data_IF_301071179551
#
_entry.id   IF_301071179551
#
_cell.length_a   1.000
_cell.length_b   1.000
_cell.length_c   1.000
_cell.angle_alpha   90.00
_cell.angle_beta   90.00
_cell.angle_gamma   90.00
#
_symmetry.space_group_name_H-M   'P 1'
#
loop_
_entity.id
_entity.type
_entity.pdbx_description
1 polymer ?
#
# COMPACT_ATOMS: atom_id res chain seq x y z
N UNK A 1 13.23 19.75 -9.08
CA UNK A 1 13.04 18.23 -9.03
C UNK A 1 11.78 17.75 -10.12
N UNK A 2 11.84 17.56 -11.49
CA UNK A 2 10.57 16.52 -11.83
C UNK A 2 9.94 15.33 -11.32
N UNK A 3 9.08 15.22 -10.57
CA UNK A 3 8.60 14.21 -10.14
C UNK A 3 7.45 13.48 -10.47
N UNK A 4 7.22 13.86 -12.16
CA UNK A 4 6.19 13.51 -12.84
C UNK A 4 7.01 13.46 -14.45
N UNK A 5 7.93 13.22 -14.12
CA UNK A 5 8.77 12.57 -15.53
C UNK A 5 8.53 11.26 -16.01
N UNK A 6 8.19 10.96 -17.28
CA UNK A 6 7.64 9.63 -17.66
C UNK A 6 9.14 9.10 -18.21
N UNK A 7 9.28 7.74 -17.16
CA UNK A 7 10.45 6.83 -17.36
C UNK A 7 10.32 6.23 -18.65
N UNK A 8 11.19 6.39 -19.75
CA UNK A 8 11.22 5.98 -21.48
C UNK A 8 12.44 5.21 -21.60
N UNK A 9 13.58 5.18 -20.73
CA UNK A 9 14.70 4.38 -20.54
C UNK A 9 14.22 3.13 -20.35
N UNK A 10 14.13 2.03 -21.10
CA UNK A 10 13.75 0.73 -19.97
C UNK A 10 14.82 0.03 -19.39
N UNK A 11 16.49 0.81 -19.28
CA UNK A 11 17.50 0.26 -18.31
C UNK A 11 17.49 0.90 -16.97
N UNK A 12 16.36 2.15 -17.10
CA UNK A 12 16.24 2.82 -15.58
C UNK A 12 14.41 2.34 -15.07
N UNK A 13 13.44 2.18 -16.38
CA UNK A 13 12.59 1.02 -16.03
C UNK A 13 12.56 0.02 -15.42
N UNK A 14 13.57 -1.16 -15.83
CA UNK A 14 13.96 -2.31 -15.18
C UNK A 14 14.40 -2.36 -13.92
N UNK A 15 15.34 -0.86 -13.34
CA UNK A 15 15.58 -0.89 -12.26
C UNK A 15 14.20 -0.57 -11.04
N UNK A 16 13.15 -0.46 -11.22
CA UNK A 16 11.79 -0.08 -10.45
C UNK A 16 12.42 1.27 -9.50
N UNK A 17 13.26 1.98 -9.61
CA UNK A 17 13.37 3.10 -9.01
C UNK A 17 14.46 4.16 -9.63
N UNK A 18 14.72 5.65 -9.32
CA UNK A 18 15.04 6.12 -9.94
C UNK A 18 15.90 7.15 -8.79
N UNK A 19 16.68 7.90 -8.50
CA UNK A 19 17.34 8.67 -7.58
C UNK A 19 17.45 10.38 -7.93
N UNK A 20 16.51 11.38 -7.33
CA UNK A 20 16.80 12.31 -7.74
C UNK A 20 17.70 13.49 -6.40
N UNK A 21 18.53 14.01 -6.53
CA UNK A 21 18.96 14.39 -6.17
C UNK A 21 19.64 14.10 -4.53
N UNK A 22 19.94 12.33 -4.43
CA UNK A 22 20.16 11.19 -3.86
C UNK A 22 19.03 10.83 -3.10
N UNK A 23 17.63 10.86 -3.56
CA UNK A 23 16.74 10.46 -2.75
C UNK A 23 16.06 9.60 -3.40
N UNK A 24 15.72 8.07 -3.14
CA UNK A 24 15.23 7.36 -3.77
C UNK A 24 13.78 7.47 -4.29
N UNK A 25 13.15 7.42 -5.72
CA UNK A 25 12.02 7.14 -6.15
C UNK A 25 11.44 6.43 -7.15
N UNK A 26 10.39 5.79 -6.48
CA UNK A 26 9.72 4.33 -6.64
C UNK A 26 8.12 5.02 -7.90
N UNK A 27 7.85 4.04 -8.61
CA UNK A 27 6.43 4.25 -9.32
C UNK A 27 5.21 3.95 -7.74
N UNK A 28 4.38 4.31 -6.85
CA UNK A 28 3.45 3.97 -6.43
C UNK A 28 2.24 3.77 -6.93
N UNK A 29 1.73 4.27 -8.01
CA UNK A 29 0.52 4.29 -8.92
C UNK A 29 0.58 4.27 -10.27
N UNK A 30 0.03 3.84 -11.08
CA UNK A 30 -0.08 3.59 -12.59
C UNK A 30 0.00 5.03 -13.04
N UNK A 31 0.80 5.36 -13.94
CA UNK A 31 1.69 4.32 -15.02
C UNK A 31 2.32 3.78 -13.92
N UNK A 32 3.21 2.81 -14.25
CA UNK A 32 4.19 2.45 -13.20
C UNK A 32 5.63 3.15 -13.94
N UNK A 33 5.80 3.41 -15.12
CA UNK A 33 6.91 4.38 -15.33
C UNK A 33 6.79 5.79 -14.72
N UNK A 34 5.96 5.76 -13.79
CA UNK A 34 5.94 7.39 -13.33
C UNK A 34 6.34 7.10 -12.19
N UNK A 35 7.84 7.44 -11.38
CA UNK A 35 8.44 7.30 -10.41
C UNK A 35 8.08 8.76 -9.17
N UNK A 36 7.08 8.79 -9.07
CA UNK A 36 6.34 9.49 -8.43
C UNK A 36 6.18 9.80 -6.42
N UNK A 37 6.36 8.31 -6.18
CA UNK A 37 6.46 8.39 -4.55
C UNK A 37 8.30 8.35 -4.29
N UNK A 38 8.30 9.43 -2.98
CA UNK A 38 9.61 9.26 -2.19
C UNK A 38 9.43 7.82 -1.21
N UNK A 39 10.94 7.34 -1.15
CA UNK A 39 10.95 6.47 -0.59
C UNK A 39 11.53 7.02 0.62
N UNK A 40 11.25 7.23 1.85
CA UNK A 40 11.50 6.95 2.95
C UNK A 40 11.96 5.96 3.89
N UNK A 41 12.80 6.02 4.48
CA UNK A 41 13.92 5.17 5.72
C UNK A 41 14.04 5.59 6.63
N UNK A 42 13.65 4.84 7.62
CA UNK A 42 14.09 4.77 8.99
C UNK A 42 14.42 3.51 9.88
N UNK A 43 15.57 3.17 10.21
CA UNK A 43 16.70 3.46 9.91
C UNK A 43 17.27 3.94 7.99
N UNK A 44 18.43 4.41 8.47
CA UNK A 44 19.01 4.98 6.42
C UNK A 44 18.92 3.42 5.52
N UNK A 45 19.34 2.31 6.33
CA UNK A 45 19.41 1.07 5.66
C UNK A 45 18.57 -0.20 6.43
N UNK A 46 17.34 0.12 6.25
CA UNK A 46 17.03 -0.96 6.95
C UNK A 46 16.20 -2.37 6.23
N UNK A 47 16.30 -3.52 6.44
CA UNK A 47 16.61 -4.90 5.52
C UNK A 47 15.13 -4.49 5.46
N UNK A 48 14.81 -5.29 4.20
CA UNK A 48 13.30 -5.22 3.86
C UNK A 48 13.46 -6.50 2.39
N UNK A 49 12.91 -7.96 3.03
CA UNK A 49 12.60 -8.71 1.74
C UNK A 49 12.12 -8.16 0.36
N UNK A 50 11.66 -7.15 0.37
CA UNK A 50 10.34 -6.66 -0.70
C UNK A 50 11.00 -6.00 -1.89
N UNK A 51 11.85 -5.33 -1.74
CA UNK A 51 12.73 -4.26 -3.04
C UNK A 51 14.07 -4.23 -2.45
N UNK A 52 14.67 -4.30 -3.87
CA UNK A 52 16.28 -3.89 -4.04
C UNK A 52 16.06 -2.28 -3.07
N UNK A 53 16.76 -1.80 -2.63
CA UNK A 53 16.20 -0.86 -2.17
C UNK A 53 17.62 -0.53 -1.95
N UNK A 54 18.13 0.55 -1.85
CA UNK A 54 19.64 1.32 -2.11
C UNK A 54 19.69 2.61 -0.51
N UNK A 55 21.23 1.86 0.02
CA UNK A 55 21.16 3.14 1.65
C UNK A 55 20.97 4.06 0.58
N UNK A 56 20.15 4.94 1.79
CA UNK A 56 19.71 6.51 2.09
C UNK A 56 20.84 7.09 2.69
N UNK A 57 21.93 8.25 1.97
CA UNK A 57 22.71 9.09 2.63
C UNK A 57 21.77 10.07 3.40
N UNK A 58 20.60 10.35 2.88
CA UNK A 58 20.16 11.29 3.89
C UNK A 58 19.09 10.96 5.19
N UNK A 59 19.28 11.64 6.19
CA UNK A 59 18.78 11.27 7.71
C UNK A 59 17.44 11.72 7.33
N UNK A 60 16.40 11.26 8.39
CA UNK A 60 14.87 10.84 8.12
C UNK A 60 14.34 12.49 8.02
N UNK A 61 15.15 13.59 8.74
CA UNK A 61 14.59 14.65 9.11
C UNK A 61 15.19 15.81 7.57
N UNK A 62 16.07 15.40 7.03
CA UNK A 62 16.19 16.14 5.58
C UNK A 62 15.00 15.17 4.66
N UNK A 63 14.95 13.90 4.82
CA UNK A 63 13.81 13.39 4.03
C UNK A 63 12.30 13.75 4.53
N UNK A 64 11.68 14.14 5.57
CA UNK A 64 10.86 14.73 6.09
C UNK A 64 10.94 16.34 5.31
N UNK A 65 12.08 16.94 5.47
CA UNK A 65 12.03 18.32 5.08
C UNK A 65 12.18 18.46 3.55
N UNK A 66 12.54 17.12 2.80
CA UNK A 66 11.94 17.38 1.56
C UNK A 66 10.61 17.42 1.16
N UNK A 67 9.94 16.36 1.93
CA UNK A 67 8.86 16.07 1.57
C UNK A 67 7.76 17.46 1.67
N UNK A 68 7.92 18.06 3.57
CA UNK A 68 7.34 19.19 3.69
C UNK A 68 7.09 20.58 2.86
N UNK A 69 8.56 20.72 2.02
CA UNK A 69 9.23 21.73 1.04
C UNK A 69 8.76 21.55 -0.09
N UNK A 70 8.71 19.88 -0.59
CA UNK A 70 8.06 20.39 -2.28
C UNK A 70 6.12 19.61 -1.93
N UNK A 71 6.01 19.54 -0.77
CA UNK A 71 4.23 18.82 -0.43
C UNK A 71 4.02 17.64 -1.28
N UNK A 72 5.02 16.69 -1.23
CA UNK A 72 5.10 15.50 -1.55
C UNK A 72 3.43 14.72 -1.36
N UNK A 73 2.80 14.28 -2.01
CA UNK A 73 1.75 13.64 -1.69
C UNK A 73 1.72 11.80 -1.48
N UNK A 74 3.14 11.35 -1.85
CA UNK A 74 3.12 10.11 -2.15
C UNK A 74 4.41 9.52 -1.57
N UNK A 75 4.53 8.63 -0.85
CA UNK A 75 5.65 7.93 -0.39
C UNK A 75 5.03 6.37 -0.17
N UNK A 76 6.73 5.87 0.15
CA UNK A 76 6.52 4.16 -0.06
C UNK A 76 7.73 4.47 1.46
N UNK A 77 6.98 4.00 2.38
CA UNK A 77 7.99 4.16 3.80
C UNK A 77 8.80 2.43 4.41
N UNK A 78 9.61 2.62 4.54
CA UNK A 78 10.26 1.19 4.99
C UNK A 78 11.13 1.48 6.46
N UNK A 79 10.38 1.18 7.79
CA UNK A 79 10.67 1.60 8.87
C UNK A 79 10.74 0.87 9.70
N UNK A 80 11.53 0.84 11.21
CA UNK A 80 11.65 0.50 12.32
C UNK A 80 10.36 1.31 13.09
N UNK A 81 10.13 2.32 13.06
CA UNK A 81 9.01 3.20 13.34
C UNK A 81 8.23 4.35 12.26
N UNK A 82 6.85 3.98 12.18
CA UNK A 82 6.51 5.16 11.65
C UNK A 82 5.98 6.36 12.47
N UNK A 83 6.04 6.40 13.79
CA UNK A 83 5.71 7.82 14.36
C UNK A 83 6.03 9.30 13.52
N UNK A 84 7.21 9.34 12.80
CA UNK A 84 7.68 10.50 11.98
C UNK A 84 6.58 10.99 11.02
N UNK A 85 5.20 9.75 10.45
CA UNK A 85 4.48 10.56 9.26
C UNK A 85 3.94 11.33 9.57
N UNK A 86 3.41 11.71 10.88
CA UNK A 86 2.30 12.67 11.45
C UNK A 86 3.22 13.91 11.09
N UNK A 87 4.26 13.93 11.22
CA UNK A 87 4.87 15.25 10.65
C UNK A 87 4.98 15.84 9.20
N UNK A 88 4.33 15.01 8.29
CA UNK A 88 4.45 14.70 6.85
C UNK A 88 3.07 15.16 6.33
N UNK A 89 2.14 16.41 6.68
CA UNK A 89 1.07 16.48 6.45
C UNK A 89 -0.15 16.35 5.10
N UNK A 90 1.18 16.35 4.33
CA UNK A 90 0.79 16.56 2.74
C UNK A 90 0.83 14.90 2.58
N UNK A 91 1.39 14.40 2.62
CA UNK A 91 1.25 12.63 2.30
C UNK A 91 -0.18 11.79 2.21
N UNK A 92 -0.82 11.84 1.41
CA UNK A 92 -2.26 11.03 0.61
C UNK A 92 -2.43 9.53 0.35
N UNK A 93 -0.80 9.03 -0.19
CA UNK A 93 -0.78 7.93 -0.74
C UNK A 93 0.73 7.35 -0.24
N UNK A 94 0.27 6.42 0.54
CA UNK A 94 1.01 5.28 1.47
C UNK A 94 1.25 4.08 0.99
N UNK A 95 2.56 3.47 0.85
CA UNK A 95 2.38 2.09 1.26
C UNK A 95 3.57 2.15 2.28
N UNK A 96 3.50 1.56 3.32
CA UNK A 96 4.29 0.78 4.54
C UNK A 96 4.42 -0.59 4.83
N UNK A 97 5.53 -0.45 4.52
CA UNK A 97 6.60 -1.77 5.51
C UNK A 97 7.64 -1.58 6.42
N UNK A 98 7.22 -2.59 7.43
CA UNK A 98 8.01 -2.60 8.70
C UNK A 98 9.53 -3.37 7.92
N UNK A 99 10.35 -2.65 8.85
CA UNK A 99 11.80 -2.95 8.59
C UNK A 99 11.92 -4.93 9.10
N UNK A 100 12.83 -5.45 8.42
CA UNK A 100 12.96 -6.76 8.74
C UNK A 100 13.25 -6.98 10.28
N UNK A 101 14.31 -5.91 10.99
CA UNK A 101 14.66 -5.93 12.04
C UNK A 101 13.72 -5.76 13.09
N UNK A 102 12.44 -5.38 12.41
CA UNK A 102 11.51 -4.85 13.70
C UNK A 102 10.85 -6.57 14.78
N UNK A 103 10.45 -6.43 15.43
CA UNK A 103 10.24 -7.77 16.30
C UNK A 103 8.62 -7.71 15.89
N UNK A 104 8.21 -8.46 17.39
CA UNK A 104 6.47 -8.57 16.76
C UNK A 104 5.93 -7.12 17.16
N UNK A 105 4.65 -7.20 16.95
CA UNK A 105 3.57 -6.02 16.92
C UNK A 105 4.57 -4.88 16.91
N UNK A 106 4.69 -4.42 15.62
CA UNK A 106 4.90 -2.89 14.47
C UNK A 106 3.60 -2.24 14.55
N UNK A 107 3.84 -1.08 15.53
CA UNK A 107 2.91 -0.14 15.89
C UNK A 107 2.64 0.92 14.46
N UNK A 108 1.05 0.02 14.01
CA UNK A 108 0.76 1.52 12.92
C UNK A 108 -0.54 2.05 13.67
N UNK A 109 -0.71 2.55 14.81
CA UNK A 109 -1.50 3.86 15.17
C UNK A 109 -1.28 4.85 14.73
N UNK A 110 0.22 5.41 14.36
CA UNK A 110 0.12 6.86 14.05
C UNK A 110 -0.56 7.04 12.55
N UNK A 111 -0.65 5.77 11.52
CA UNK A 111 -1.88 6.23 10.73
C UNK A 111 -3.22 6.66 11.03
N UNK A 112 -3.87 6.50 12.21
CA UNK A 112 -4.83 6.26 12.97
C UNK A 112 -5.13 8.11 13.03
N UNK A 113 -4.29 8.56 12.86
CA UNK A 113 -3.69 9.87 13.46
C UNK A 113 -4.14 10.98 11.98
N UNK A 114 -3.53 10.57 11.26
CA UNK A 114 -3.39 11.03 9.70
C UNK A 114 -4.89 10.88 9.18
N UNK A 115 -5.53 12.25 9.20
CA UNK A 115 -6.57 12.28 8.42
C UNK A 115 -6.74 13.24 7.08
N UNK A 116 -5.77 12.60 6.64
CA UNK A 116 -5.63 13.30 4.86
C UNK A 116 -4.88 11.88 3.98
N UNK A 117 -5.23 10.91 4.69
CA UNK A 117 -4.85 9.50 3.67
C UNK A 117 -5.69 8.96 3.10
N UNK A 118 -5.54 8.91 1.78
CA UNK A 118 -6.82 8.37 0.95
C UNK A 118 -6.43 7.52 0.01
N UNK A 119 -5.04 6.91 0.40
CA UNK A 119 -4.39 5.56 -0.36
C UNK A 119 -3.73 4.95 -0.01
N UNK A 120 -3.88 3.50 0.88
CA UNK A 120 -2.67 2.96 1.70
C UNK A 120 -2.62 1.26 1.27
N UNK A 121 -1.70 0.88 1.53
CA UNK A 121 -1.06 -0.28 1.15
C UNK A 121 0.17 -1.02 1.92
N UNK A 122 -0.07 -1.86 3.27
CA UNK A 122 0.90 -2.11 4.45
C UNK A 122 0.62 -3.73 4.36
N UNK A 123 2.26 -3.82 4.93
CA UNK A 123 2.25 -5.16 4.79
C UNK A 123 2.66 -5.49 6.08
N UNK A 124 1.85 -6.04 7.08
CA UNK A 124 1.89 -6.18 8.58
C UNK A 124 2.42 -7.90 8.87
N UNK A 125 3.38 -8.12 8.03
CA UNK A 125 3.86 -9.66 8.42
C UNK A 125 4.98 -9.31 7.95
N UNK A 126 6.31 -9.34 8.53
CA UNK A 126 7.71 -8.97 8.36
C UNK A 126 8.70 -9.92 8.79
N UNK A 127 9.95 -9.57 8.53
CA UNK A 127 10.97 -10.37 9.39
C UNK A 127 11.63 -11.45 8.14
N UNK A 128 12.72 -12.52 8.65
CA UNK A 128 13.11 -13.55 8.15
C UNK A 128 11.88 -14.77 8.03
N UNK A 129 11.33 -14.96 6.84
CA UNK A 129 10.15 -15.90 6.56
C UNK A 129 8.93 -15.42 6.51
N UNK A 130 8.84 -14.28 6.85
CA UNK A 130 7.32 -13.69 7.36
C UNK A 130 7.14 -13.65 8.71
N UNK A 131 8.01 -14.05 10.08
CA UNK A 131 7.94 -14.84 11.20
C UNK A 131 7.10 -13.87 11.69
N UNK A 132 6.94 -12.49 11.83
CA UNK A 132 6.41 -11.62 12.48
C UNK A 132 4.98 -11.44 11.82
N UNK A 133 4.18 -10.97 12.82
CA UNK A 133 2.81 -10.58 12.91
C UNK A 133 2.45 -9.11 13.51
N UNK A 134 2.23 -8.25 12.70
CA UNK A 134 1.41 -6.57 13.35
C UNK A 134 -0.05 -6.90 12.84
N UNK A 135 -0.66 -6.09 13.85
CA UNK A 135 -2.36 -5.97 13.58
C UNK A 135 -2.81 -4.75 13.08
N UNK A 136 -3.00 -4.25 12.42
CA UNK A 136 -3.94 -3.08 11.82
C UNK A 136 -5.00 -3.37 11.63
N UNK A 137 -6.18 -2.02 12.02
CA UNK A 137 -7.17 -1.80 12.20
C UNK A 137 -7.72 -0.55 11.63
N UNK A 138 -8.30 -1.37 10.20
CA UNK A 138 -7.87 -0.17 9.01
C UNK A 138 -9.75 0.29 9.29
N UNK A 139 -10.70 -0.16 9.75
CA UNK A 139 -11.94 0.92 10.19
C UNK A 139 -11.50 2.28 11.01
N UNK A 140 -10.10 2.60 11.64
CA UNK A 140 -9.70 3.55 12.28
C UNK A 140 -8.87 4.23 11.41
N UNK A 141 -9.11 4.48 10.16
CA UNK A 141 -7.90 5.26 9.46
C UNK A 141 -9.12 5.92 8.32
N UNK A 142 -9.17 6.87 8.54
CA UNK A 142 -10.29 7.62 7.93
C UNK A 142 -10.27 8.03 6.80
N UNK A 143 -11.59 7.87 6.04
CA UNK A 143 -11.64 8.94 4.99
C UNK A 143 -10.98 7.87 3.33
N UNK A 144 -10.10 6.70 3.62
CA UNK A 144 -10.01 5.78 2.81
C UNK A 144 -10.41 5.20 1.32
N UNK A 145 -9.66 5.98 0.02
CA UNK A 145 -10.39 5.73 -0.90
C UNK A 145 -9.71 4.60 -1.75
N UNK A 146 -8.66 3.98 -1.90
CA UNK A 146 -7.65 3.30 -1.87
C UNK A 146 -7.14 2.33 -0.84
N UNK A 147 -7.49 0.93 -1.10
CA UNK A 147 -7.12 0.27 0.05
C UNK A 147 -6.03 -1.12 -0.47
N UNK A 148 -5.08 -1.34 -0.28
CA UNK A 148 -4.52 -2.77 -0.57
C UNK A 148 -3.94 -3.17 0.86
N UNK A 149 -4.86 -4.36 0.90
CA UNK A 149 -4.19 -5.45 1.72
C UNK A 149 -4.21 -7.27 1.51
N UNK A 150 -3.28 -7.69 2.31
CA UNK A 150 -3.19 -9.18 2.24
C UNK A 150 -3.40 -9.72 3.13
N UNK A 151 -4.73 -10.83 3.19
CA UNK A 151 -5.57 -10.78 4.31
C UNK A 151 -5.00 -11.81 5.06
N UNK A 152 -4.54 -11.42 6.61
CA UNK A 152 -4.38 -12.39 7.51
C UNK A 152 -4.81 -12.43 9.10
N UNK A 153 -4.40 -13.10 9.90
CA UNK A 153 -4.98 -12.72 11.43
C UNK A 153 -4.87 -11.49 11.74
N UNK A 154 -3.97 -10.72 10.95
CA UNK A 154 -3.51 -8.99 11.58
C UNK A 154 -4.14 -8.46 10.74
N UNK A 155 -5.04 -8.37 10.01
CA UNK A 155 -5.78 -7.81 8.81
C UNK A 155 -6.88 -7.15 9.68
N UNK A 156 -7.19 -6.60 10.22
CA UNK A 156 -8.55 -6.37 10.90
C UNK A 156 -9.72 -5.20 10.15
N UNK A 157 -11.19 -5.36 10.25
CA UNK A 157 -11.93 -4.62 10.17
C UNK A 157 -11.39 -3.83 8.51
N UNK A 158 -11.20 -4.61 7.75
CA UNK A 158 -10.83 -4.04 6.43
C UNK A 158 -11.86 -3.78 5.80
N UNK A 159 -13.35 -4.78 5.58
CA UNK A 159 -14.35 -4.93 5.54
C UNK A 159 -14.82 -3.84 6.04
N UNK A 160 -14.81 -3.06 7.22
CA UNK A 160 -15.96 -1.71 7.30
C UNK A 160 -15.41 -0.63 6.95
N UNK A 161 -14.63 -0.44 5.76
CA UNK A 161 -13.99 0.52 5.29
C UNK A 161 -15.13 1.30 3.81
N UNK A 162 -16.43 2.14 4.54
CA UNK A 162 -17.45 1.64 3.92
C UNK A 162 -17.32 3.19 2.25
N UNK A 163 -16.03 3.75 2.55
CA UNK A 163 -15.62 4.82 1.27
C UNK A 163 -14.61 4.40 0.24
N UNK A 164 -14.41 3.47 0.44
CA UNK A 164 -13.24 2.88 -0.72
C UNK A 164 -14.21 2.93 -2.19
N UNK A 165 -13.31 2.79 -3.07
CA UNK A 165 -13.75 2.86 -4.24
C UNK A 165 -12.44 2.36 -5.36
N UNK A 166 -11.40 1.79 -4.62
CA UNK A 166 -10.77 1.06 -5.09
C UNK A 166 -10.15 -0.04 -4.22
N UNK A 167 -10.27 -0.92 -4.10
CA UNK A 167 -9.34 -2.59 -3.52
C UNK A 167 -8.79 -3.04 -4.08
N UNK A 168 -7.63 -3.92 -3.73
CA UNK A 168 -7.05 -4.58 -3.96
C UNK A 168 -6.81 -5.45 -2.99
N UNK A 169 -7.00 -7.21 -2.89
CA UNK A 169 -7.28 -7.66 -2.04
C UNK A 169 -6.16 -9.26 -2.35
N UNK A 170 -5.58 -9.89 -1.69
CA UNK A 170 -4.97 -11.05 -1.72
C UNK A 170 -4.96 -12.07 -0.51
N UNK A 171 -5.01 -13.25 -0.39
CA UNK A 171 -5.08 -14.11 0.27
C UNK A 171 -7.12 -14.28 1.10
N UNK A 172 -7.79 -13.90 0.68
CA UNK A 172 -8.83 -13.77 0.79
C UNK A 172 -9.96 -14.70 0.53
N UNK A 173 -10.79 -15.55 1.68
CA UNK A 173 -11.54 -16.61 1.34
C UNK A 173 -12.64 -16.21 1.34
N UNK A 174 -13.20 -15.91 2.42
CA UNK A 174 -14.66 -15.29 3.05
C UNK A 174 -15.28 -16.84 3.54
N UNK A 175 -15.90 -16.61 4.56
CA UNK A 175 -16.47 -17.92 5.44
C UNK A 175 -17.35 -18.92 4.39
N UNK A 176 -17.91 -18.32 3.52
CA UNK A 176 -18.74 -19.10 2.44
C UNK A 176 -18.12 -19.46 1.09
N UNK A 177 -16.46 -18.84 0.92
CA UNK A 177 -16.32 -18.68 -0.38
C UNK A 177 -16.15 -18.21 -0.94
N UNK A 178 -16.87 -16.62 -0.72
CA UNK A 178 -17.62 -16.21 -2.10
C UNK A 178 -17.06 -14.24 -1.54
N UNK A 179 -17.59 -13.57 -2.02
CA UNK A 179 -17.60 -12.22 -1.70
C UNK A 179 -18.02 -11.33 -0.55
N UNK A 180 -19.08 -11.88 0.17
CA UNK A 180 -20.22 -11.46 1.34
C UNK A 180 -19.79 -11.11 2.18
N UNK A 181 -18.54 -11.59 2.81
CA UNK A 181 -17.64 -11.35 3.85
C UNK A 181 -16.50 -9.83 3.47
N UNK A 182 -16.43 -9.68 1.99
CA UNK A 182 -14.94 -8.41 1.34
C UNK A 182 -15.81 -7.51 1.45
N UNK A 183 -17.06 -7.37 1.20
CA UNK A 183 -17.94 -6.31 0.59
C UNK A 183 -17.63 -5.03 1.52
N UNK A 184 -17.47 -3.85 1.53
CA UNK A 184 -17.46 -3.07 2.23
C UNK A 184 -18.45 -1.97 2.15
N UNK A 185 -18.66 -1.58 0.67
CA UNK A 185 -18.38 -0.11 0.17
C UNK A 185 -19.60 -0.49 -1.29
N UNK A 186 -20.49 0.61 -1.42
CA UNK A 186 -21.65 0.75 -2.23
C UNK A 186 -20.88 1.28 -3.39
N UNK A 187 -19.71 2.11 -3.24
CA UNK A 187 -18.73 2.79 -4.10
C UNK A 187 -18.15 2.31 -4.93
N UNK A 188 -18.14 1.35 -4.32
CA UNK A 188 -16.41 0.50 -4.82
C UNK A 188 -16.43 0.04 -6.28
N UNK A 189 -15.85 1.53 -7.44
CA UNK A 189 -16.09 0.82 -8.64
C UNK A 189 -14.69 0.06 -8.99
N UNK A 190 -13.96 -0.59 -8.63
CA UNK A 190 -12.58 -1.33 -9.02
C UNK A 190 -12.46 -2.24 -7.46
N UNK A 191 -12.66 -3.60 -7.79
CA UNK A 191 -11.61 -4.79 -7.26
C UNK A 191 -10.87 -5.31 -8.16
N UNK A 192 -9.44 -5.68 -7.15
CA UNK A 192 -8.41 -6.31 -7.60
C UNK A 192 -8.11 -7.85 -6.65
N UNK A 193 -8.70 -9.00 -7.39
CA UNK A 193 -8.08 -10.31 -6.61
C UNK A 193 -7.23 -10.57 -6.64
N UNK A 194 -6.33 -10.84 -5.69
CA UNK A 194 -4.72 -11.56 -5.81
C UNK A 194 -4.68 -13.30 -5.00
N UNK A 195 -4.88 -14.24 -5.97
CA UNK A 195 -4.36 -15.36 -5.23
C UNK A 195 -5.85 -15.68 -4.14
N UNK A 196 -6.57 -15.26 -4.54
CA UNK A 196 -8.20 -15.51 -3.44
C UNK A 196 -8.41 -16.82 -3.48
N UNK A 197 -9.37 -17.19 -2.49
CA UNK A 197 -10.01 -18.69 -2.45
C UNK A 197 -11.21 -18.20 -2.86
N UNK A 198 -11.83 -17.77 -3.34
CA UNK A 198 -13.25 -17.84 -3.55
C UNK A 198 -13.51 -18.73 -4.36
N UNK A 199 -15.29 -19.44 -4.96
CA UNK A 199 -15.28 -20.07 -5.82
C UNK A 199 -16.86 -19.57 -6.43
N UNK A 200 -17.40 -18.05 -5.81
CA UNK A 200 -17.88 -17.45 -6.61
C UNK A 200 -17.99 -15.87 -6.16
N UNK A 201 -19.13 -15.50 -7.19
CA UNK A 201 -18.60 -13.78 -6.69
C UNK A 201 -20.17 -13.18 -5.96
N UNK A 202 -20.80 -14.65 -5.68
CA UNK A 202 -21.48 -13.83 -4.49
C UNK A 202 -21.60 -12.67 -3.36
N UNK A 203 -22.84 -11.34 -3.26
CA UNK A 203 -22.06 -10.81 -2.55
C UNK A 203 -21.96 -9.33 -3.37
N UNK A 204 -21.09 -9.63 -4.81
CA UNK A 204 -20.87 -8.68 -5.74
C UNK A 204 -21.90 -7.32 -6.09
N UNK A 205 -23.50 -7.38 -5.94
CA UNK A 205 -24.59 -6.77 -6.37
C UNK A 205 -25.17 -5.74 -5.54
N UNK A 206 -23.90 -5.79 -4.31
CA UNK A 206 -23.75 -4.96 -3.24
C UNK A 206 -23.08 -3.55 -3.74
N UNK A 207 -22.08 -3.94 -5.23
CA UNK A 207 -21.65 -2.50 -5.52
C UNK A 207 -22.61 -2.51 -6.70
N UNK A 208 -22.82 -1.62 -6.93
CA UNK A 208 -23.56 -0.67 -8.26
C UNK A 208 -22.99 -0.62 -9.46
N UNK A 209 -21.98 -0.60 -9.98
CA UNK A 209 -20.91 -0.86 -10.51
C UNK A 209 -19.56 -1.00 -10.51
N UNK A 210 -19.19 -2.50 -10.49
CA UNK A 210 -17.68 -3.06 -10.07
C UNK A 210 -16.93 -3.58 -10.93
N UNK A 211 -15.60 -3.35 -11.56
CA UNK A 211 -14.71 -4.18 -12.50
C UNK A 211 -14.32 -4.74 -11.05
N UNK A 212 -14.19 -6.17 -11.85
CA UNK A 212 -13.62 -7.34 -10.98
C UNK A 212 -12.16 -7.28 -12.03
N UNK A 213 -11.05 -7.35 -11.32
CA UNK A 213 -10.03 -8.28 -11.73
C UNK A 213 -9.06 -9.11 -10.88
N UNK A 214 -9.27 -10.40 -11.32
CA UNK A 214 -8.22 -11.53 -10.81
C UNK A 214 -7.18 -12.30 -11.51
N UNK A 215 -7.05 -11.89 -10.63
CA UNK A 215 -5.31 -12.47 -10.63
C UNK A 215 -4.96 -13.87 -10.18
N UNK A 216 -4.40 -15.09 -10.61
CA UNK A 216 -4.74 -16.34 -10.36
C UNK A 216 -3.23 -16.46 -10.92
N UNK A 217 -2.89 -18.26 -9.55
CA UNK A 217 -1.21 -18.60 -10.29
C UNK A 217 -1.07 -19.17 -11.32
N UNK A 218 -2.57 -19.35 -12.40
CA UNK A 218 -2.80 -19.56 -13.82
C UNK A 218 -2.99 -18.74 -14.46
N UNK A 219 -3.03 -17.22 -14.39
CA UNK A 219 -3.27 -16.62 -15.15
C UNK A 219 -4.63 -15.55 -14.59
N UNK A 220 -4.64 -14.36 -15.67
CA UNK A 220 -5.35 -13.18 -15.20
C UNK A 220 -6.65 -13.22 -15.85
N UNK A 221 -8.23 -12.54 -15.10
CA UNK A 221 -9.63 -12.56 -15.57
C UNK A 221 -10.08 -11.23 -15.42
N UNK A 222 -10.37 -10.54 -16.11
CA UNK A 222 -11.98 -9.44 -15.77
C UNK A 222 -13.16 -9.77 -16.03
N UNK A 223 -14.00 -9.17 -15.16
CA UNK A 223 -15.06 -9.42 -15.05
C UNK A 223 -15.63 -7.83 -14.72
N UNK A 224 -16.54 -7.49 -15.42
CA UNK A 224 -17.23 -5.98 -15.32
C UNK A 224 -18.97 -6.48 -14.82
N UNK A 225 -19.21 -5.42 -13.62
CA UNK A 225 -20.18 -5.55 -13.40
C UNK A 225 -21.57 -4.88 -13.73
N UNK A 226 -21.96 -4.66 -14.67
CA UNK A 226 -23.26 -3.83 -15.15
C UNK A 226 -24.33 -3.09 -14.03
#
# INVERSE_FOLDING_TARGET
>A
MNIHEVITDDRVFAQFYILRDGYEFKPLTHPANIYDAIVIKNPPNPSCGFFKSVTMKHSLSEQIDLVNRLKLEKAIVIAEDISFITQCPTLRHLKIIPADSVGDDFDFSPLYEMSNVKSLSCTNQHGYREQYLSKIDYSRIHGLVNLGVSVNKGTLNFNKVETLKTFAVSAFKGSNHDLTDLYCSKELDTLRMIQCGIYSLNGIEISKKCSVYIFTTVGSYMISVH
#
